data_IF_754759335856
#
_entry.id   IF_754759335856
#
_cell.length_a   1.000
_cell.length_b   1.000
_cell.length_c   1.000
_cell.angle_alpha   90.00
_cell.angle_beta   90.00
_cell.angle_gamma   90.00
#
_symmetry.space_group_name_H-M   'P 1'
#
loop_
_entity.id
_entity.type
_entity.pdbx_description
1 polymer ?
#
# COMPACT_ATOMS: atom_id res chain seq x y z
N UNK A 1 -21.53 -18.94 -27.40
CA UNK A 1 -21.33 -17.98 -27.31
C UNK A 1 -21.29 -17.68 -25.85
N UNK A 2 -19.96 -16.79 -25.28
CA UNK A 2 -20.38 -16.02 -24.12
C UNK A 2 -20.28 -14.91 -23.85
N UNK A 3 -21.21 -14.37 -23.28
CA UNK A 3 -21.58 -12.52 -23.56
C UNK A 3 -20.25 -12.30 -22.77
N UNK A 4 -19.26 -11.66 -23.43
CA UNK A 4 -18.20 -10.93 -22.44
C UNK A 4 -18.99 -10.04 -22.39
N UNK A 5 -18.96 -9.05 -20.70
CA UNK A 5 -19.60 -7.70 -20.71
C UNK A 5 -18.23 -7.13 -20.57
N UNK A 6 -17.45 -6.15 -21.18
CA UNK A 6 -16.67 -5.66 -20.94
C UNK A 6 -16.91 -4.59 -19.99
N UNK A 7 -16.43 -4.54 -19.20
CA UNK A 7 -15.95 -3.81 -17.52
C UNK A 7 -14.48 -2.73 -17.87
N UNK A 8 -15.15 -1.41 -19.14
CA UNK A 8 -14.07 -0.72 -19.29
C UNK A 8 -13.56 -0.15 -18.43
N UNK A 9 -12.79 -0.66 -17.31
CA UNK A 9 -11.99 0.13 -16.57
C UNK A 9 -10.95 -1.10 -16.08
N UNK A 10 -9.74 -0.44 -16.50
CA UNK A 10 -9.04 -1.46 -15.59
C UNK A 10 -8.77 -1.50 -14.41
N UNK A 11 -7.85 -2.79 -13.59
CA UNK A 11 -8.79 -2.81 -12.15
C UNK A 11 -7.58 -1.90 -11.58
N UNK A 12 -8.25 -0.92 -10.23
CA UNK A 12 -7.54 -0.40 -9.89
C UNK A 12 -6.13 -0.81 -9.21
N UNK A 13 -5.37 -0.52 -8.81
CA UNK A 13 -4.04 -1.27 -8.39
C UNK A 13 -4.02 -1.07 -7.23
N UNK A 14 -3.23 -2.36 -6.68
CA UNK A 14 -3.47 -2.89 -5.28
C UNK A 14 -2.73 -2.07 -4.80
N UNK A 15 -1.35 -1.36 -4.57
CA UNK A 15 -1.14 -0.09 -4.34
C UNK A 15 0.02 1.02 -5.15
N UNK A 16 -0.92 2.41 -4.96
CA UNK A 16 -0.48 2.97 -5.91
C UNK A 16 -0.12 4.68 -5.12
N UNK A 17 1.44 4.69 -5.79
CA UNK A 17 2.32 6.00 -4.90
C UNK A 17 2.38 6.78 -5.81
N UNK A 18 1.62 8.10 -5.96
CA UNK A 18 1.65 9.18 -6.45
C UNK A 18 2.76 10.43 -6.24
N UNK A 19 3.55 10.84 -6.53
CA UNK A 19 4.38 11.68 -6.11
C UNK A 19 4.65 12.93 -7.48
N UNK A 20 3.94 14.34 -6.80
CA UNK A 20 3.89 15.07 -8.10
C UNK A 20 5.20 15.57 -8.47
N UNK A 21 6.29 15.83 -7.31
CA UNK A 21 7.73 16.69 -7.50
C UNK A 21 8.13 16.24 -6.51
N UNK A 22 9.78 15.63 -6.29
CA UNK A 22 10.19 15.55 -5.51
C UNK A 22 10.49 16.83 -4.03
N UNK A 23 10.08 16.23 -3.29
CA UNK A 23 9.55 17.03 -2.32
C UNK A 23 8.35 17.10 -1.59
N UNK A 24 7.39 16.68 -2.37
CA UNK A 24 5.83 16.76 -2.37
C UNK A 24 5.03 15.70 -1.01
N UNK A 25 4.47 15.65 -0.89
CA UNK A 25 3.82 14.67 0.51
C UNK A 25 2.87 13.63 -0.64
N UNK A 26 3.46 12.04 -0.86
CA UNK A 26 3.16 11.49 -1.95
C UNK A 26 1.38 11.50 -1.46
N UNK A 27 0.59 10.88 -2.70
CA UNK A 27 -0.96 10.45 -2.86
C UNK A 27 -0.42 8.93 -2.79
N UNK A 28 -1.07 8.14 -1.81
CA UNK A 28 -1.18 6.88 -1.56
C UNK A 28 -2.38 5.96 -1.30
N UNK A 29 -2.46 5.38 -2.27
CA UNK A 29 -3.79 4.35 -2.18
C UNK A 29 -3.52 3.07 -1.88
N UNK A 30 -4.07 2.40 -1.47
CA UNK A 30 -4.38 0.68 -0.96
C UNK A 30 -5.72 0.53 -1.19
N UNK A 31 -5.73 -0.94 -2.03
CA UNK A 31 -6.95 -1.72 -2.07
C UNK A 31 -7.96 -0.18 -2.53
N UNK A 32 -7.51 0.79 -3.26
CA UNK A 32 -8.84 1.58 -3.68
C UNK A 32 -8.97 3.22 -2.64
N UNK A 33 -8.51 2.94 -1.14
CA UNK A 33 -8.56 3.59 -0.34
C UNK A 33 -7.35 4.71 -0.13
N UNK A 34 -7.50 5.57 -0.03
CA UNK A 34 -6.65 6.53 -0.02
C UNK A 34 -6.06 6.79 2.06
N UNK A 35 -4.71 6.90 1.78
CA UNK A 35 -4.23 6.36 3.24
C UNK A 35 -4.11 8.03 3.74
N UNK A 36 -4.55 8.32 5.01
CA UNK A 36 -3.97 9.62 5.01
C UNK A 36 -3.22 9.79 6.16
N UNK A 37 -3.09 10.38 7.20
CA UNK A 37 -2.03 11.06 8.37
C UNK A 37 -1.00 10.08 8.04
N UNK A 38 -0.27 10.09 6.83
CA UNK A 38 0.70 8.99 6.74
C UNK A 38 2.28 9.90 7.77
N UNK A 39 3.25 8.53 8.15
CA UNK A 39 4.24 9.23 8.58
C UNK A 39 5.35 8.98 7.89
N UNK A 40 5.22 7.29 7.31
CA UNK A 40 6.39 6.97 6.40
C UNK A 40 5.66 5.70 5.71
N UNK A 41 6.28 5.53 4.34
CA UNK A 41 5.85 4.91 3.05
C UNK A 41 7.20 4.18 3.34
N UNK A 42 6.92 2.92 2.81
CA UNK A 42 8.46 2.18 2.32
C UNK A 42 7.32 0.92 1.00
N UNK A 43 7.99 0.98 -0.13
CA UNK A 43 7.70 -0.14 -0.93
C UNK A 43 8.79 -0.56 -1.52
N UNK A 44 8.91 -1.93 -0.50
CA UNK A 44 10.53 -2.81 -1.48
C UNK A 44 10.58 -3.74 -2.10
N UNK A 45 10.86 -4.22 -3.26
CA UNK A 45 11.25 -5.41 -3.69
C UNK A 45 11.86 -6.84 -3.27
N UNK A 46 11.33 -7.32 -2.42
CA UNK A 46 12.79 -8.51 -2.22
C UNK A 46 13.16 -9.89 -3.22
N UNK A 47 14.69 -9.48 -3.86
CA UNK A 47 14.73 -10.56 -5.00
C UNK A 47 15.09 -11.75 -3.97
N UNK A 48 14.69 -12.93 -4.33
CA UNK A 48 15.53 -13.91 -3.92
C UNK A 48 15.87 -14.22 -2.83
N UNK A 49 15.86 -14.17 -1.36
CA UNK A 49 16.78 -14.90 -0.94
C UNK A 49 17.53 -16.16 -0.65
N UNK A 50 18.31 -16.77 0.18
CA UNK A 50 18.78 -18.04 -0.01
C UNK A 50 17.73 -19.54 0.14
N UNK A 51 16.34 -19.06 0.20
CA UNK A 51 15.12 -19.55 0.19
C UNK A 51 14.30 -19.41 -0.49
N UNK A 52 14.81 -18.61 -1.96
CA UNK A 52 14.12 -18.23 -2.78
C UNK A 52 12.75 -17.18 -3.09
N UNK A 53 12.24 -16.89 -1.91
CA UNK A 53 11.28 -16.09 -1.73
C UNK A 53 11.37 -14.50 -2.24
N UNK A 54 10.17 -14.33 -3.04
CA UNK A 54 10.46 -12.94 -3.88
C UNK A 54 9.06 -12.35 -3.56
N UNK A 55 8.55 -11.43 -2.88
CA UNK A 55 7.95 -10.95 -2.25
C UNK A 55 7.78 -9.22 -2.40
N UNK A 56 6.97 -8.53 -2.92
CA UNK A 56 6.55 -7.18 -2.61
C UNK A 56 6.73 -7.31 -1.08
N UNK A 57 7.40 -6.07 -0.32
CA UNK A 57 6.92 -5.64 1.20
C UNK A 57 6.84 -4.33 1.06
N UNK A 58 5.31 -4.60 1.92
CA UNK A 58 4.75 -2.70 1.89
C UNK A 58 4.56 -2.31 3.32
N UNK A 59 5.34 -1.45 4.00
CA UNK A 59 5.00 -0.66 5.50
C UNK A 59 4.48 0.67 4.99
N UNK A 60 3.52 0.62 5.53
CA UNK A 60 2.97 1.67 5.85
C UNK A 60 2.85 2.25 7.51
N UNK A 61 3.20 3.36 7.39
CA UNK A 61 2.95 4.08 9.16
C UNK A 61 2.06 5.47 8.89
N UNK A 62 1.58 5.41 10.06
CA UNK A 62 0.54 6.25 10.07
C UNK A 62 0.18 6.75 11.54
N UNK A 63 -0.25 8.00 12.07
CA UNK A 63 -0.74 8.32 12.88
C UNK A 63 -2.41 8.11 13.36
N UNK A 64 -3.00 7.71 14.09
CA UNK A 64 -4.36 7.14 14.54
C UNK A 64 -4.68 8.09 16.34
N UNK A 65 -5.85 8.04 16.57
CA UNK A 65 -6.44 8.31 17.40
C UNK A 65 -6.38 7.53 18.37
N UNK A 66 -6.55 7.26 19.70
CA UNK A 66 -7.52 6.22 20.45
C UNK A 66 -8.79 6.96 20.91
N UNK A 67 -9.38 6.25 21.23
CA UNK A 67 -11.15 6.56 22.28
C UNK A 67 -10.62 7.89 23.06
N UNK A 68 -9.51 8.23 23.52
CA UNK A 68 -9.51 9.74 24.28
C UNK A 68 -9.02 10.61 23.82
N UNK A 69 -8.74 10.53 22.00
CA UNK A 69 -8.36 11.34 21.57
C UNK A 69 -6.80 11.36 21.57
N UNK A 70 -6.06 10.62 21.64
CA UNK A 70 -4.26 11.00 22.09
C UNK A 70 -3.96 9.89 20.74
N UNK A 71 -3.21 10.84 20.17
CA UNK A 71 -2.19 10.50 18.85
C UNK A 71 -1.71 9.51 19.36
N UNK A 72 -1.14 8.02 18.14
CA UNK A 72 -0.21 6.88 18.55
C UNK A 72 0.22 6.45 16.85
N UNK A 73 1.44 5.99 17.03
CA UNK A 73 1.68 5.32 15.97
C UNK A 73 1.35 3.97 15.86
N UNK A 74 0.97 3.93 14.32
CA UNK A 74 0.48 2.17 14.03
C UNK A 74 1.70 2.21 12.55
N UNK A 75 2.08 1.01 12.85
CA UNK A 75 2.55 0.17 11.73
C UNK A 75 2.18 -1.00 10.75
N UNK A 76 1.31 -0.91 9.83
CA UNK A 76 0.38 -1.59 9.02
C UNK A 76 2.19 -2.48 8.30
N UNK A 77 2.32 -3.86 8.12
CA UNK A 77 3.07 -4.45 7.28
C UNK A 77 2.03 -5.49 6.63
N UNK A 78 2.30 -5.00 5.25
CA UNK A 78 1.94 -6.32 4.65
C UNK A 78 3.08 -6.54 3.61
N UNK A 79 2.81 -8.05 4.21
CA UNK A 79 3.23 -8.96 3.65
C UNK A 79 2.98 -9.90 2.61
N UNK A 80 3.16 -10.70 1.80
CA UNK A 80 2.24 -11.78 1.59
C UNK A 80 2.53 -12.87 2.59
N UNK A 81 1.22 -13.30 3.15
CA UNK A 81 1.22 -14.44 3.99
C UNK A 81 1.09 -15.50 2.74
N UNK A 82 2.35 -16.71 2.82
CA UNK A 82 2.24 -17.82 2.11
C UNK A 82 3.57 -17.42 1.09
N UNK A 83 4.28 -17.94 1.05
CA UNK A 83 5.71 -18.72 -0.47
C UNK A 83 5.64 -19.77 0.94
#
# INVERSE_FOLDING_TARGET
MSDYVEFGGEPSPLLRIELDKIGSVPRVTYKGEEINNKVCISFDWQTADDKGIRSPYIRIERIETDSNGRPFYKAERINSPDA
#
